data_IF_490238041484
#
_entry.id   IF_490238041484
#
_cell.length_a   1.000
_cell.length_b   1.000
_cell.length_c   1.000
_cell.angle_alpha   90.00
_cell.angle_beta   90.00
_cell.angle_gamma   90.00
#
_symmetry.space_group_name_H-M   'P 1'
#
loop_
_entity.id
_entity.type
_entity.pdbx_description
1 polymer ?
#
# COMPACT_ATOMS: atom_id res chain seq x y z
N UNK A 1 -3.94 14.19 38.49
CA UNK A 1 -5.34 14.15 37.75
C UNK A 1 -5.72 13.81 36.71
N UNK A 2 -5.90 12.76 36.12
CA UNK A 2 -6.60 12.33 35.02
C UNK A 2 -7.84 13.40 34.67
N UNK A 3 -7.34 13.42 33.29
CA UNK A 3 -8.78 14.46 32.44
C UNK A 3 -8.57 13.70 31.49
N UNK A 4 -9.65 14.32 30.49
CA UNK A 4 -9.64 14.01 28.85
C UNK A 4 -8.85 14.15 28.33
N UNK A 5 -7.75 12.98 27.85
CA UNK A 5 -6.72 13.09 26.61
C UNK A 5 -7.05 13.40 25.47
N UNK A 6 -6.67 13.66 24.84
CA UNK A 6 -6.96 14.12 23.23
C UNK A 6 -7.96 12.99 22.04
N UNK A 7 -7.52 12.01 22.94
CA UNK A 7 -8.04 10.39 22.34
C UNK A 7 -9.59 10.30 22.87
N UNK A 8 -9.68 10.52 24.31
CA UNK A 8 -11.05 10.01 25.29
C UNK A 8 -11.99 11.22 24.69
N UNK A 9 -11.51 12.53 24.53
CA UNK A 9 -11.75 13.51 23.96
C UNK A 9 -13.39 13.94 22.92
N UNK A 10 -12.24 13.55 21.92
CA UNK A 10 -12.63 12.74 20.60
C UNK A 10 -13.53 12.36 20.49
N UNK A 11 -14.04 11.46 21.29
CA UNK A 11 -14.85 9.96 21.48
C UNK A 11 -15.12 10.38 22.19
N UNK A 12 -15.52 10.84 23.50
CA UNK A 12 -16.28 11.77 24.24
C UNK A 12 -17.33 12.63 23.39
N UNK A 13 -16.83 13.38 22.80
CA UNK A 13 -17.55 14.74 21.80
C UNK A 13 -18.49 14.07 20.60
N UNK A 14 -18.46 12.47 20.44
CA UNK A 14 -18.66 11.79 19.06
C UNK A 14 -19.84 11.07 20.21
N UNK A 15 -19.88 10.48 21.19
CA UNK A 15 -20.72 10.15 21.96
C UNK A 15 -22.01 11.04 22.03
N UNK A 16 -21.12 12.34 22.63
CA UNK A 16 -22.53 13.22 22.92
C UNK A 16 -23.35 13.54 21.39
N UNK A 17 -22.80 13.90 20.22
CA UNK A 17 -23.28 14.12 19.56
C UNK A 17 -24.49 13.16 19.23
N UNK A 18 -24.05 11.76 19.76
CA UNK A 18 -24.75 10.82 19.46
C UNK A 18 -26.57 10.79 20.73
N UNK A 19 -25.64 11.32 22.17
CA UNK A 19 -26.56 11.58 22.46
C UNK A 19 -27.84 12.37 22.37
N UNK A 20 -27.39 13.53 22.01
CA UNK A 20 -27.88 15.09 21.76
C UNK A 20 -28.48 14.84 20.26
N UNK A 21 -28.29 14.36 18.84
CA UNK A 21 -28.65 14.15 17.98
C UNK A 21 -28.77 12.73 17.73
N UNK A 22 -28.87 11.91 18.06
CA UNK A 22 -29.17 10.25 17.49
C UNK A 22 -30.81 10.54 17.09
N UNK A 23 -31.26 10.00 15.81
CA UNK A 23 -32.01 9.79 15.10
C UNK A 23 -33.39 8.78 15.62
N UNK A 24 -33.03 7.79 16.42
CA UNK A 24 -33.94 7.06 17.65
C UNK A 24 -33.46 7.01 19.18
N UNK A 25 -34.63 6.93 19.53
CA UNK A 25 -34.29 6.94 21.28
C UNK A 25 -33.47 6.12 21.83
N UNK A 26 -32.76 5.33 20.92
CA UNK A 26 -32.00 4.17 21.56
C UNK A 26 -30.56 4.21 20.86
N UNK A 27 -30.46 5.13 19.89
CA UNK A 27 -29.14 5.78 19.38
C UNK A 27 -28.84 6.74 20.56
N UNK A 28 -29.58 7.30 21.13
CA UNK A 28 -29.67 8.60 22.08
C UNK A 28 -29.39 8.04 23.68
N UNK A 29 -29.84 6.67 23.94
CA UNK A 29 -29.35 6.25 25.22
C UNK A 29 -28.38 5.29 24.85
N UNK A 30 -27.84 4.79 23.86
CA UNK A 30 -26.84 4.18 23.61
C UNK A 30 -25.12 5.24 23.32
N UNK A 31 -25.81 6.35 22.79
CA UNK A 31 -24.47 7.67 23.15
C UNK A 31 -24.54 7.96 24.56
N UNK A 32 -25.54 8.70 25.38
CA UNK A 32 -25.72 8.70 26.52
C UNK A 32 -24.09 7.42 27.59
N UNK A 33 -24.86 6.54 27.15
CA UNK A 33 -23.93 5.22 28.04
C UNK A 33 -23.00 5.67 27.66
N UNK A 34 -22.66 5.48 26.69
CA UNK A 34 -21.05 4.82 25.90
C UNK A 34 -19.79 6.89 26.29
N UNK A 35 -20.60 7.97 26.20
CA UNK A 35 -20.01 8.90 26.65
C UNK A 35 -19.74 8.82 28.27
N UNK A 36 -21.28 8.78 29.55
CA UNK A 36 -21.04 7.99 30.79
C UNK A 36 -19.79 7.42 31.04
N UNK A 37 -19.18 6.42 29.81
CA UNK A 37 -18.13 5.38 30.30
C UNK A 37 -16.98 5.80 30.21
N UNK A 38 -17.06 6.44 28.82
CA UNK A 38 -15.38 7.55 28.58
C UNK A 38 -15.46 8.73 29.50
N UNK A 39 -16.17 9.53 30.26
CA UNK A 39 -15.94 10.24 31.34
C UNK A 39 -15.65 9.39 32.71
N UNK A 40 -15.82 8.35 32.67
CA UNK A 40 -15.67 7.51 33.72
C UNK A 40 -14.61 7.16 34.16
N UNK A 41 -13.79 6.50 32.31
CA UNK A 41 -12.47 5.88 31.98
C UNK A 41 -11.33 7.11 32.81
N UNK A 42 -11.84 8.63 32.39
CA UNK A 42 -10.96 9.42 32.20
C UNK A 42 -11.13 10.09 33.76
N UNK A 43 -12.10 9.37 35.14
CA UNK A 43 -12.24 10.01 36.67
C UNK A 43 -13.10 11.16 36.84
N UNK A 44 -14.01 10.98 35.47
CA UNK A 44 -14.96 12.52 35.48
C UNK A 44 -16.35 12.06 35.40
N UNK A 45 -17.73 12.28 36.00
CA UNK A 45 -18.91 12.47 36.19
C UNK A 45 -18.91 12.55 35.27
N UNK A 46 -20.34 12.30 34.01
CA UNK A 46 -20.90 12.85 32.89
C UNK A 46 -21.38 14.12 33.01
N UNK A 47 -21.51 14.74 33.84
CA UNK A 47 -22.03 15.96 34.07
C UNK A 47 -20.38 16.95 33.80
N UNK A 48 -19.49 16.78 34.68
CA UNK A 48 -18.22 17.20 34.92
C UNK A 48 -17.42 17.25 33.55
N UNK A 49 -18.08 16.31 32.54
CA UNK A 49 -17.39 15.98 31.11
C UNK A 49 -18.19 17.09 30.37
N UNK A 50 -19.52 17.13 30.61
CA UNK A 50 -20.39 17.83 29.47
C UNK A 50 -19.67 19.87 30.04
N UNK A 51 -19.44 19.70 31.08
CA UNK A 51 -18.76 20.81 31.38
C UNK A 51 -17.82 21.74 31.04
N UNK A 52 -16.61 20.05 30.52
CA UNK A 52 -15.50 20.43 30.19
C UNK A 52 -15.65 20.80 28.78
N UNK A 53 -16.73 20.12 27.91
CA UNK A 53 -16.75 20.14 26.75
C UNK A 53 -17.92 21.12 26.07
N UNK A 54 -18.47 22.30 27.24
CA UNK A 54 -18.93 23.53 26.70
C UNK A 54 -18.98 24.40 25.82
N UNK A 55 -18.10 23.49 24.64
CA UNK A 55 -18.21 24.29 23.10
C UNK A 55 -17.74 23.45 22.03
N UNK A 56 -18.26 22.16 22.54
CA UNK A 56 -17.59 21.37 21.03
C UNK A 56 -18.15 21.95 19.35
N UNK A 57 -17.28 21.67 18.65
CA UNK A 57 -17.38 21.92 17.26
C UNK A 57 -19.25 22.19 16.72
N UNK A 58 -19.07 23.21 15.93
CA UNK A 58 -20.36 23.27 15.55
C UNK A 58 -20.95 21.41 14.59
N UNK A 59 -22.34 21.59 15.00
CA UNK A 59 -22.50 20.21 14.12
C UNK A 59 -22.33 20.20 13.10
N UNK A 60 -20.89 19.75 12.10
CA UNK A 60 -21.22 19.89 11.20
C UNK A 60 -22.17 18.77 10.31
N UNK A 61 -22.86 19.57 9.15
CA UNK A 61 -23.93 18.75 8.51
C UNK A 61 -23.48 17.77 8.19
N UNK A 62 -23.62 16.10 7.92
CA UNK A 62 -23.25 15.21 7.24
C UNK A 62 -23.18 15.79 5.82
N UNK A 63 -21.46 15.58 5.80
CA UNK A 63 -20.75 15.75 4.09
C UNK A 63 -21.11 14.70 3.43
N UNK A 64 -22.02 15.10 2.56
CA UNK A 64 -22.58 14.66 1.36
C UNK A 64 -21.19 13.19 0.94
N UNK A 65 -22.01 11.95 0.75
CA UNK A 65 -21.34 11.36 0.50
C UNK A 65 -20.11 11.87 -0.82
N UNK A 66 -18.91 11.41 -1.15
CA UNK A 66 -18.59 11.89 -2.68
C UNK A 66 -19.16 10.73 -3.59
N UNK A 67 -19.56 11.73 -4.44
CA UNK A 67 -20.12 10.77 -5.62
C UNK A 67 -19.16 9.73 -6.30
N UNK A 68 -20.07 8.77 -6.85
CA UNK A 68 -19.66 7.45 -6.80
C UNK A 68 -19.00 7.70 -8.08
N UNK A 69 -17.63 6.58 -8.27
CA UNK A 69 -16.95 6.86 -9.57
C UNK A 69 -18.07 6.01 -10.45
N UNK A 70 -18.13 6.81 -11.47
CA UNK A 70 -19.04 5.92 -12.87
C UNK A 70 -18.05 4.43 -13.08
N UNK A 71 -18.96 3.67 -13.28
CA UNK A 71 -18.78 2.05 -14.12
C UNK A 71 -18.13 2.16 -15.12
N UNK A 72 -16.93 0.87 -15.33
CA UNK A 72 -16.43 0.95 -16.69
C UNK A 72 -17.88 1.29 -18.01
N UNK A 73 -18.52 0.82 -17.66
CA UNK A 73 -19.57 0.46 -18.85
C UNK A 73 -20.74 1.72 -18.90
N UNK A 74 -20.85 2.19 -17.59
CA UNK A 74 -21.44 3.52 -17.46
C UNK A 74 -20.56 5.08 -18.54
N UNK A 75 -19.45 4.70 -19.22
CA UNK A 75 -18.42 5.73 -18.99
C UNK A 75 -18.96 5.36 -20.73
N UNK A 76 -19.37 6.16 -21.92
CA UNK A 76 -19.12 6.64 -22.68
C UNK A 76 -17.78 5.35 -23.41
N UNK A 77 -17.86 5.10 -24.89
CA UNK A 77 -17.24 4.36 -25.31
C UNK A 77 -16.22 5.23 -26.24
N UNK A 78 -14.57 4.94 -25.92
CA UNK A 78 -13.62 6.35 -26.23
C UNK A 78 -13.77 6.40 -27.33
N UNK A 79 -14.24 6.32 -28.41
CA UNK A 79 -14.65 6.38 -29.64
C UNK A 79 -15.88 6.10 -30.52
N UNK A 80 -16.34 6.70 -31.33
CA UNK A 80 -17.97 6.49 -31.70
C UNK A 80 -17.81 5.38 -32.80
N UNK A 81 -16.62 5.68 -33.76
CA UNK A 81 -16.11 4.87 -34.76
C UNK A 81 -16.04 3.38 -34.67
N UNK A 82 -15.92 2.05 -35.17
CA UNK A 82 -15.60 0.85 -34.98
C UNK A 82 -14.22 0.97 -35.77
N UNK A 83 -13.07 0.16 -35.29
CA UNK A 83 -11.91 0.05 -35.18
C UNK A 83 -11.47 -0.39 -36.68
N UNK A 84 -10.75 0.09 -37.93
CA UNK A 84 -10.68 -0.35 -39.22
C UNK A 84 -9.79 -1.98 -39.08
N UNK A 85 -9.97 -2.39 -40.11
CA UNK A 85 -8.91 -3.66 -40.31
C UNK A 85 -7.35 -3.29 -40.43
N UNK A 86 -6.62 -1.76 -41.55
CA UNK A 86 -5.82 -1.47 -41.56
C UNK A 86 -5.00 -0.90 -39.93
N UNK A 87 -6.20 0.23 -38.68
CA UNK A 87 -5.61 -0.08 -37.79
C UNK A 87 -5.44 -1.18 -36.84
N UNK A 88 -6.33 -2.25 -37.05
CA UNK A 88 -5.25 -3.58 -36.22
C UNK A 88 -4.47 -4.11 -36.60
N UNK A 89 -4.33 -4.22 -37.89
CA UNK A 89 -3.26 -4.75 -38.84
C UNK A 89 -1.71 -4.14 -38.16
N UNK A 90 -1.91 -3.05 -38.39
CA UNK A 90 -0.68 -1.89 -37.85
C UNK A 90 -0.50 -1.88 -36.27
N UNK A 91 -1.68 -1.68 -34.98
CA UNK A 91 -1.57 -2.28 -33.93
C UNK A 91 -0.90 -3.84 -33.75
N UNK A 92 -1.09 -4.56 -34.32
CA UNK A 92 -0.14 -6.02 -34.60
C UNK A 92 0.75 -5.71 -34.74
N UNK A 93 1.28 -5.33 -35.64
CA UNK A 93 2.38 -5.14 -36.11
C UNK A 93 3.11 -3.95 -35.38
N UNK A 94 3.25 -3.08 -34.56
CA UNK A 94 4.32 -2.45 -33.28
C UNK A 94 3.98 -3.08 -32.12
N UNK A 95 3.07 -4.21 -31.86
CA UNK A 95 3.23 -4.94 -30.79
C UNK A 95 3.85 -6.45 -31.13
N UNK A 96 4.43 -6.75 -31.92
CA UNK A 96 5.43 -8.04 -32.50
C UNK A 96 6.65 -7.19 -32.65
N UNK A 97 6.40 -6.06 -33.08
CA UNK A 97 8.20 -5.22 -33.34
C UNK A 97 8.35 -5.28 -31.65
N UNK A 98 7.55 -4.89 -30.96
CA UNK A 98 7.99 -4.03 -29.36
C UNK A 98 8.76 -6.05 -28.67
N UNK A 99 7.39 -6.74 -28.90
CA UNK A 99 7.93 -8.25 -28.27
C UNK A 99 9.15 -8.66 -29.36
N UNK A 100 9.26 -8.34 -30.42
CA UNK A 100 10.28 -8.80 -31.00
C UNK A 100 12.12 -8.25 -29.97
N UNK A 101 11.73 -6.77 -30.20
CA UNK A 101 12.59 -5.94 -29.67
C UNK A 101 13.21 -6.35 -28.07
N UNK A 102 12.04 -6.66 -27.67
CA UNK A 102 12.13 -7.12 -25.81
C UNK A 102 12.77 -8.34 -25.96
N UNK A 103 12.45 -9.56 -26.87
CA UNK A 103 12.99 -10.93 -26.73
C UNK A 103 14.49 -10.63 -26.80
N UNK A 104 14.75 -9.87 -28.14
CA UNK A 104 16.31 -9.66 -28.34
C UNK A 104 17.11 -8.99 -27.01
N UNK A 105 16.73 -8.46 -26.52
CA UNK A 105 17.06 -7.52 -24.79
C UNK A 105 17.13 -8.42 -24.41
N UNK A 106 16.86 -9.72 -23.97
CA UNK A 106 16.71 -10.24 -22.87
C UNK A 106 17.58 -11.76 -23.00
N UNK A 107 17.69 -11.87 -25.12
CA UNK A 107 18.47 -12.84 -25.29
C UNK A 107 19.61 -12.73 -24.98
N UNK A 108 20.12 -10.97 -24.90
CA UNK A 108 21.11 -10.01 -24.98
C UNK A 108 21.87 -10.30 -23.24
N UNK A 109 20.93 -10.18 -22.36
CA UNK A 109 21.25 -9.88 -21.67
C UNK A 109 21.85 -11.45 -20.54
N UNK A 110 20.38 -12.33 -21.25
CA UNK A 110 21.43 -13.81 -20.85
C UNK A 110 22.65 -14.45 -21.19
N UNK A 111 23.19 -13.96 -22.85
CA UNK A 111 24.21 -14.54 -22.87
C UNK A 111 25.19 -13.64 -22.21
N UNK A 112 25.23 -12.40 -21.96
CA UNK A 112 25.96 -11.76 -21.09
C UNK A 112 26.40 -12.37 -19.15
N UNK A 113 25.34 -12.81 -18.83
CA UNK A 113 25.34 -13.63 -17.62
C UNK A 113 26.00 -14.94 -17.63
N UNK A 114 25.67 -15.46 -18.59
CA UNK A 114 26.13 -16.56 -19.35
C UNK A 114 27.63 -16.55 -19.42
N UNK A 115 28.61 -15.22 -20.01
CA UNK A 115 29.84 -15.08 -20.21
C UNK A 115 30.34 -14.55 -18.81
N UNK A 116 29.40 -14.16 -17.83
CA UNK A 116 30.42 -13.50 -16.72
C UNK A 116 30.27 -14.97 -16.11
N UNK A 117 29.39 -15.96 -15.94
CA UNK A 117 29.75 -17.16 -15.17
C UNK A 117 30.47 -17.92 -15.75
N UNK A 118 30.89 -18.27 -17.18
CA UNK A 118 32.16 -18.90 -17.96
C UNK A 118 33.24 -18.08 -17.58
N UNK A 119 33.50 -16.53 -17.14
CA UNK A 119 34.45 -15.83 -17.01
C UNK A 119 34.93 -16.41 -15.55
N UNK A 120 33.94 -16.38 -14.34
CA UNK A 120 34.15 -16.69 -12.99
C UNK A 120 34.20 -18.03 -12.62
N UNK A 121 33.84 -19.51 -13.41
CA UNK A 121 34.36 -20.71 -13.56
C UNK A 121 35.83 -20.71 -14.14
N UNK A 122 36.38 -20.33 -15.06
CA UNK A 122 37.26 -20.19 -15.69
C UNK A 122 38.90 -19.31 -14.45
N UNK A 123 38.48 -18.31 -13.70
CA UNK A 123 39.65 -18.06 -12.90
C UNK A 123 39.68 -18.88 -11.68
N UNK A 124 38.16 -19.58 -10.90
CA UNK A 124 38.25 -20.70 -10.30
C UNK A 124 39.03 -21.91 -10.84
N UNK A 125 39.10 -22.18 -11.77
CA UNK A 125 39.94 -23.25 -12.49
C UNK A 125 41.18 -22.98 -12.88
N UNK A 126 41.93 -21.73 -12.80
CA UNK A 126 43.25 -21.18 -12.67
C UNK A 126 43.80 -21.16 -11.00
N UNK A 127 42.54 -21.11 -10.34
CA UNK A 127 43.30 -20.72 -9.04
C UNK A 127 43.51 -22.14 -8.44
N UNK A 128 42.80 -22.93 -8.75
CA UNK A 128 43.27 -24.36 -8.27
C UNK A 128 44.21 -24.87 -9.02
N UNK A 129 44.37 -24.70 -10.54
CA UNK A 129 45.84 -25.17 -10.72
C UNK A 129 46.68 -24.28 -10.32
N UNK A 130 47.09 -23.10 -9.77
CA UNK A 130 47.85 -22.89 -8.85
C UNK A 130 48.14 -23.01 -7.46
N UNK A 131 47.38 -23.42 -6.87
CA UNK A 131 46.95 -24.23 -5.86
C UNK A 131 47.24 -25.48 -5.67
N UNK A 132 46.97 -26.32 -7.07
CA UNK A 132 47.94 -27.62 -7.58
C UNK A 132 49.17 -27.70 -7.43
N UNK A 133 49.81 -26.67 -8.28
CA UNK A 133 51.60 -26.53 -8.42
C UNK A 133 51.81 -26.18 -7.41
N UNK A 134 51.74 -25.43 -6.52
CA UNK A 134 51.85 -24.85 -4.97
C UNK A 134 52.16 -26.08 -4.18
N UNK A 135 51.23 -26.92 -3.58
CA UNK A 135 51.08 -28.22 -3.15
C UNK A 135 52.03 -29.03 -3.68
N UNK A 136 52.06 -28.92 -5.20
CA UNK A 136 53.41 -30.55 -5.73
C UNK A 136 54.53 -29.86 -5.66
N UNK A 137 54.76 -28.54 -5.27
CA UNK A 137 56.08 -28.11 -5.14
C UNK A 137 56.53 -28.35 -3.44
N UNK A 138 56.10 -27.89 -3.06
CA UNK A 138 55.49 -28.23 -1.40
C UNK A 138 56.20 -29.91 -0.58
N UNK A 139 55.69 -30.55 -1.05
CA UNK A 139 56.05 -32.51 -1.61
C UNK A 139 56.78 -32.62 -2.00
N UNK A 140 57.84 -32.09 -3.04
CA UNK A 140 58.38 -32.28 -3.65
C UNK A 140 60.00 -31.80 -3.07
N UNK A 141 59.46 -30.54 -2.10
CA UNK A 141 60.55 -30.39 -1.55
C UNK A 141 60.61 -30.75 0.25
N UNK A 142 59.89 -32.17 0.54
CA UNK A 142 59.88 -32.52 1.59
C UNK A 142 60.07 -34.41 1.48
N UNK A 143 60.41 -34.27 0.38
CA UNK A 143 61.14 -35.41 0.70
C UNK A 143 62.38 -35.69 -0.11
#
# INVERSE_FOLDING_TARGET
MAGLDRIRFAKFVKCRALMEGGATAGERAAGAAAAARIAAAAGLSLAEALRLTGSGPPHRAPRDPPPRRPRPWEKPPLRADPIGLDEILAQKARTEAYRKRRADRAAEARRADLAAEAAERAALREAQEARDRAWAEARGKAG
#
